data_IF_621478293909
#
_entry.id   IF_621478293909
#
_cell.length_a   1.000
_cell.length_b   1.000
_cell.length_c   1.000
_cell.angle_alpha   90.00
_cell.angle_beta   90.00
_cell.angle_gamma   90.00
#
_symmetry.space_group_name_H-M   'P 1'
#
loop_
_entity.id
_entity.type
_entity.pdbx_description
1 polymer ?
#
# COMPACT_ATOMS: atom_id res chain seq x y z
N UNK A 1 1.83 -34.13 -13.25
CA UNK A 1 1.27 -33.09 -12.33
C UNK A 1 2.35 -32.37 -11.83
N UNK A 2 2.18 -31.15 -11.48
CA UNK A 2 3.21 -30.37 -10.65
C UNK A 2 3.75 -31.01 -9.23
N UNK A 3 5.11 -31.03 -9.13
CA UNK A 3 5.79 -31.40 -8.01
C UNK A 3 5.36 -30.45 -7.08
N UNK A 4 5.17 -31.11 -5.70
CA UNK A 4 5.37 -30.19 -4.27
C UNK A 4 6.25 -29.62 -3.63
N UNK A 5 7.64 -29.84 -4.46
CA UNK A 5 8.95 -29.65 -4.41
C UNK A 5 8.87 -27.88 -3.80
N UNK A 6 9.58 -28.19 -2.74
CA UNK A 6 9.85 -26.62 -1.95
C UNK A 6 10.89 -26.07 -2.66
N UNK A 7 10.63 -24.38 -2.86
CA UNK A 7 11.63 -23.79 -3.25
C UNK A 7 12.46 -22.73 -2.21
N UNK A 8 13.51 -23.91 -2.08
CA UNK A 8 14.66 -23.12 -1.34
C UNK A 8 15.38 -21.53 -0.91
N UNK A 9 14.81 -20.89 -2.17
CA UNK A 9 15.30 -20.19 -2.16
C UNK A 9 13.95 -18.98 -1.76
N UNK A 10 12.89 -18.87 -2.16
CA UNK A 10 11.75 -18.42 -1.39
C UNK A 10 11.77 -18.49 0.18
N UNK A 11 12.29 -20.02 0.57
CA UNK A 11 12.20 -19.69 1.94
C UNK A 11 13.14 -18.97 2.48
N UNK A 12 14.39 -18.69 1.70
CA UNK A 12 15.57 -18.33 2.40
C UNK A 12 15.32 -16.84 2.71
N UNK A 13 14.58 -16.26 1.08
CA UNK A 13 14.19 -14.67 1.42
C UNK A 13 12.99 -15.09 2.15
N UNK A 14 11.90 -15.17 2.23
CA UNK A 14 10.95 -14.98 3.04
C UNK A 14 11.72 -15.27 4.63
N UNK A 15 12.11 -15.97 5.09
CA UNK A 15 12.80 -16.04 6.42
C UNK A 15 13.84 -14.87 6.95
N UNK A 16 14.46 -14.54 5.94
CA UNK A 16 15.46 -13.32 5.64
C UNK A 16 14.87 -12.06 5.96
N UNK A 17 14.20 -11.20 5.26
CA UNK A 17 13.30 -10.28 4.53
C UNK A 17 12.23 -10.19 6.31
N UNK A 18 12.92 -9.21 7.29
CA UNK A 18 12.36 -8.77 8.32
C UNK A 18 10.61 -8.14 7.89
N UNK A 19 10.69 -7.16 7.27
CA UNK A 19 9.62 -6.18 6.58
C UNK A 19 8.46 -7.31 5.90
N UNK A 20 7.34 -6.44 5.30
CA UNK A 20 6.11 -7.10 4.86
C UNK A 20 6.30 -7.74 3.34
N UNK A 21 7.42 -8.07 3.26
CA UNK A 21 7.77 -8.03 1.89
C UNK A 21 8.31 -9.62 2.14
N UNK A 22 7.64 -11.15 0.83
CA UNK A 22 7.73 -11.82 1.24
C UNK A 22 9.36 -12.58 0.73
N UNK A 23 9.35 -11.99 -0.67
CA UNK A 23 10.61 -11.93 -1.51
C UNK A 23 11.18 -10.99 -2.15
N UNK A 24 12.64 -11.02 -2.30
CA UNK A 24 13.54 -9.90 -3.55
C UNK A 24 12.79 -10.34 -4.60
N UNK A 25 12.91 -11.19 -5.12
CA UNK A 25 12.03 -11.59 -6.59
C UNK A 25 11.03 -11.48 -6.77
N UNK A 26 10.48 -11.34 -7.53
CA UNK A 26 8.96 -10.97 -8.21
C UNK A 26 7.84 -12.18 -8.73
N UNK A 27 8.87 -13.13 -9.19
CA UNK A 27 8.39 -14.27 -10.17
C UNK A 27 8.72 -15.59 -9.41
N UNK A 28 9.18 -15.53 -8.16
CA UNK A 28 9.36 -16.86 -7.71
C UNK A 28 7.83 -17.37 -6.50
N UNK A 29 8.04 -18.43 -6.26
CA UNK A 29 6.85 -18.95 -5.52
C UNK A 29 7.16 -19.76 -4.23
N UNK A 30 6.95 -20.71 -3.39
CA UNK A 30 7.34 -21.48 -2.84
C UNK A 30 7.46 -23.21 -3.14
N UNK A 31 6.77 -23.12 -4.38
CA UNK A 31 6.90 -24.19 -5.58
C UNK A 31 7.85 -24.28 -6.18
N UNK A 32 8.94 -25.30 -6.59
CA UNK A 32 9.82 -24.80 -7.30
C UNK A 32 9.62 -25.22 -9.03
N UNK A 33 8.37 -25.98 -9.75
CA UNK A 33 7.64 -25.41 -10.87
C UNK A 33 6.90 -24.51 -11.03
N UNK A 34 6.43 -23.77 -9.75
CA UNK A 34 5.36 -22.26 -10.39
C UNK A 34 6.03 -21.33 -9.97
N UNK A 35 5.91 -20.41 -11.21
CA UNK A 35 6.32 -18.93 -10.96
C UNK A 35 4.93 -18.00 -11.10
N UNK A 36 5.48 -17.11 -10.69
CA UNK A 36 4.59 -15.74 -10.86
C UNK A 36 4.73 -14.80 -12.25
N UNK A 37 3.92 -14.49 -13.13
CA UNK A 37 4.01 -13.57 -14.12
C UNK A 37 4.19 -12.06 -13.44
N UNK A 38 5.62 -11.54 -13.73
CA UNK A 38 5.56 -10.28 -13.10
C UNK A 38 4.54 -9.33 -13.24
N UNK A 39 4.74 -8.41 -12.76
CA UNK A 39 3.74 -7.12 -12.94
C UNK A 39 4.05 -6.85 -14.32
N UNK A 40 2.96 -6.09 -15.24
CA UNK A 40 3.38 -5.42 -16.17
C UNK A 40 3.91 -6.42 -17.91
N UNK A 41 4.01 -7.58 -17.20
CA UNK A 41 4.17 -8.32 -18.51
C UNK A 41 2.89 -9.19 -18.80
N UNK A 42 2.99 -9.80 -19.90
CA UNK A 42 1.88 -10.76 -20.89
C UNK A 42 3.08 -12.08 -20.93
N UNK A 43 2.13 -12.91 -21.13
CA UNK A 43 2.59 -14.17 -21.95
C UNK A 43 1.98 -14.39 -22.63
N UNK A 44 2.81 -14.87 -23.87
CA UNK A 44 2.04 -15.89 -24.92
C UNK A 44 2.43 -17.71 -25.31
N UNK A 45 1.58 -18.38 -25.14
CA UNK A 45 2.19 -19.74 -25.42
C UNK A 45 1.57 -19.90 -26.56
N UNK A 46 2.98 -20.34 -28.00
CA UNK A 46 2.32 -21.14 -29.03
C UNK A 46 3.25 -22.40 -29.21
N UNK A 47 2.56 -23.28 -29.40
CA UNK A 47 3.37 -24.72 -30.12
C UNK A 47 4.22 -25.16 -28.69
N UNK A 48 4.11 -24.86 -27.65
CA UNK A 48 4.58 -25.48 -26.49
C UNK A 48 5.88 -24.36 -26.29
N UNK A 49 5.88 -23.48 -27.21
CA UNK A 49 6.96 -22.41 -26.73
C UNK A 49 6.28 -20.78 -25.64
N UNK A 50 6.41 -20.70 -24.65
CA UNK A 50 6.46 -19.43 -23.49
C UNK A 50 6.92 -18.35 -23.99
N UNK A 51 6.49 -17.36 -24.88
CA UNK A 51 7.41 -15.90 -24.49
C UNK A 51 6.69 -15.04 -23.99
N UNK A 52 7.44 -14.19 -22.89
CA UNK A 52 6.81 -13.21 -22.56
C UNK A 52 7.23 -11.73 -22.92
N UNK A 53 6.58 -11.28 -22.61
CA UNK A 53 6.63 -9.40 -23.13
C UNK A 53 6.40 -8.42 -21.74
N UNK A 54 6.96 -7.41 -21.51
CA UNK A 54 6.50 -6.16 -20.83
C UNK A 54 5.84 -5.41 -21.66
N UNK A 55 4.98 -5.31 -21.23
CA UNK A 55 3.66 -3.79 -22.29
C UNK A 55 3.88 -2.45 -21.54
N UNK A 56 4.36 -2.38 -20.33
CA UNK A 56 3.99 -1.23 -19.90
C UNK A 56 5.36 -0.66 -18.63
N UNK A 57 6.21 0.15 -19.63
CA UNK A 57 7.64 0.84 -18.91
C UNK A 57 6.87 2.55 -18.79
N UNK A 58 7.24 2.45 -17.11
CA UNK A 58 6.95 4.30 -16.80
C UNK A 58 7.86 5.00 -16.73
N UNK A 59 8.69 4.09 -16.93
CA UNK A 59 10.62 5.03 -16.94
C UNK A 59 10.53 6.46 -17.92
N UNK A 60 9.56 6.68 -19.19
CA UNK A 60 9.13 7.63 -19.72
C UNK A 60 7.95 8.17 -20.00
N UNK A 61 7.64 8.32 -18.48
CA UNK A 61 6.27 9.44 -18.64
C UNK A 61 7.16 10.96 -18.23
N UNK A 62 6.56 11.93 -19.32
CA UNK A 62 6.61 13.02 -20.14
C UNK A 62 5.72 13.93 -18.00
N UNK A 63 6.47 14.66 -17.82
CA UNK A 63 6.22 15.46 -16.47
C UNK A 63 5.56 16.51 -17.16
N UNK A 64 4.04 16.74 -16.63
CA UNK A 64 3.51 17.42 -16.77
C UNK A 64 3.75 18.73 -16.24
N UNK A 65 3.64 20.15 -17.10
CA UNK A 65 3.83 21.21 -16.98
C UNK A 65 2.78 22.16 -17.20
N UNK A 66 2.15 23.09 -16.33
CA UNK A 66 0.92 23.54 -16.12
C UNK A 66 1.41 25.13 -15.88
N UNK A 67 0.54 26.19 -15.92
CA UNK A 67 0.76 27.24 -15.53
C UNK A 67 0.56 27.99 -14.11
N UNK A 68 -0.57 27.42 -13.87
CA UNK A 68 -0.56 27.70 -12.25
C UNK A 68 -0.94 26.10 -11.34
N UNK A 69 -1.50 26.63 -9.79
CA UNK A 69 -1.62 25.59 -8.74
C UNK A 69 -2.89 25.08 -9.37
N UNK A 70 -3.76 26.23 -9.67
CA UNK A 70 -5.39 25.77 -10.43
C UNK A 70 -5.28 24.46 -10.67
N UNK A 71 -4.78 25.00 -12.26
CA UNK A 71 -4.28 24.37 -13.09
C UNK A 71 -3.88 22.33 -12.97
N UNK A 72 -3.00 22.52 -12.04
CA UNK A 72 -2.73 21.18 -11.35
C UNK A 72 -4.31 20.46 -10.50
N UNK A 73 -4.55 21.29 -9.74
CA UNK A 73 -5.96 20.80 -8.95
C UNK A 73 -6.71 20.58 -10.08
N UNK A 74 -7.03 20.82 -10.99
CA UNK A 74 -7.87 20.77 -11.77
C UNK A 74 -7.72 19.20 -12.95
N UNK A 75 -6.77 18.93 -13.27
CA UNK A 75 -5.80 18.36 -13.82
C UNK A 75 -5.90 16.81 -12.80
N UNK A 76 -5.64 16.72 -11.90
CA UNK A 76 -5.71 16.01 -10.73
C UNK A 76 -7.05 15.70 -10.84
N UNK A 77 -7.98 16.44 -10.67
CA UNK A 77 -9.24 16.24 -9.95
C UNK A 77 -9.97 14.98 -11.00
N UNK A 78 -9.33 15.90 -12.82
CA UNK A 78 -10.04 15.06 -14.16
C UNK A 78 -9.72 13.57 -14.01
N UNK A 79 -8.58 13.73 -13.59
CA UNK A 79 -7.39 11.88 -13.68
C UNK A 79 -8.22 11.28 -12.34
N UNK A 80 -8.72 11.82 -11.17
CA UNK A 80 -9.07 10.90 -9.91
C UNK A 80 -10.48 10.50 -10.48
N UNK A 81 -11.69 11.40 -10.84
CA UNK A 81 -12.63 11.27 -11.62
C UNK A 81 -12.81 10.09 -12.68
N UNK A 82 -11.67 10.09 -13.44
CA UNK A 82 -11.49 9.07 -14.77
C UNK A 82 -11.28 7.53 -14.24
N UNK A 83 -10.16 7.77 -13.51
CA UNK A 83 -10.11 6.59 -12.77
C UNK A 83 -10.96 5.57 -11.96
N UNK A 84 -11.28 7.17 -11.19
CA UNK A 84 -12.75 6.30 -10.31
C UNK A 84 -13.88 5.83 -11.60
N UNK A 85 -14.44 6.31 -12.02
CA UNK A 85 -15.58 6.08 -12.82
C UNK A 85 -15.35 4.83 -13.96
N UNK A 86 -14.25 4.70 -14.29
CA UNK A 86 -13.93 3.26 -15.21
C UNK A 86 -13.74 2.57 -14.18
N UNK A 87 -13.47 2.27 -13.05
CA UNK A 87 -13.81 1.35 -11.91
C UNK A 87 -14.93 1.14 -11.47
N UNK A 88 -16.40 1.93 -11.80
CA UNK A 88 -17.70 1.50 -11.34
C UNK A 88 -18.43 0.77 -12.51
N UNK A 89 -17.94 0.10 -13.55
CA UNK A 89 -18.73 -0.73 -14.47
C UNK A 89 -19.33 -1.89 -13.91
N UNK A 90 -20.42 -2.24 -13.65
CA UNK A 90 -20.75 -3.52 -13.13
C UNK A 90 -22.43 -3.37 -12.93
N UNK A 91 -23.25 -4.36 -13.68
CA UNK A 91 -24.56 -4.32 -13.27
C UNK A 91 -24.90 -4.41 -11.97
N UNK A 92 -24.00 -5.32 -10.58
CA UNK A 92 -24.29 -5.48 -9.77
C UNK A 92 -23.98 -4.04 -8.80
N UNK A 93 -24.28 -4.57 -7.16
CA UNK A 93 -24.03 -3.62 -6.42
C UNK A 93 -22.22 -2.95 -6.46
N UNK A 94 -22.69 -2.04 -6.21
CA UNK A 94 -20.87 -1.33 -5.57
C UNK A 94 -20.37 -1.21 -4.76
N UNK A 95 -19.59 -1.51 -3.83
CA UNK A 95 -18.94 -1.49 -2.39
C UNK A 95 -17.62 -0.66 -2.48
N UNK A 96 -17.06 0.12 -1.17
CA UNK A 96 -16.18 0.62 -0.95
C UNK A 96 -15.47 0.19 0.43
N UNK A 97 -14.20 -0.12 0.61
CA UNK A 97 -13.94 0.39 1.82
C UNK A 97 -13.78 1.59 2.44
N UNK A 98 -13.88 2.35 3.54
CA UNK A 98 -13.75 3.51 4.05
C UNK A 98 -13.33 3.76 5.21
N UNK A 99 -11.91 4.49 5.19
CA UNK A 99 -11.94 4.83 6.50
C UNK A 99 -11.67 6.43 6.72
N UNK A 100 -11.30 6.74 8.14
CA UNK A 100 -11.34 8.22 8.61
C UNK A 100 -10.22 8.84 7.44
N UNK A 101 -9.52 8.12 6.40
CA UNK A 101 -8.05 8.27 5.79
C UNK A 101 -8.65 9.37 4.08
N UNK A 102 -7.73 9.99 4.12
CA UNK A 102 -7.78 10.81 2.78
C UNK A 102 -8.51 9.96 1.53
N UNK A 103 -7.52 9.13 1.47
CA UNK A 103 -7.17 7.98 0.05
C UNK A 103 -8.92 7.66 0.10
N UNK A 104 -9.50 6.65 0.95
CA UNK A 104 -10.44 5.90 1.14
C UNK A 104 -11.79 7.11 1.01
N UNK A 105 -11.80 7.82 1.51
CA UNK A 105 -12.35 9.09 1.11
C UNK A 105 -12.48 9.82 0.09
N UNK A 106 -11.41 10.25 -0.71
CA UNK A 106 -11.25 10.90 -2.03
C UNK A 106 -12.11 9.58 -2.64
N UNK A 107 -12.10 8.24 -2.76
CA UNK A 107 -12.28 6.98 -3.62
C UNK A 107 -14.17 7.25 -3.30
N UNK A 108 -14.51 7.13 -2.09
CA UNK A 108 -15.92 7.24 -1.87
C UNK A 108 -16.52 8.58 -2.49
N UNK A 109 -15.91 9.97 -2.14
CA UNK A 109 -16.17 11.40 -2.75
C UNK A 109 -16.64 11.20 -4.12
N UNK A 110 -15.37 10.75 -5.01
CA UNK A 110 -15.99 10.67 -6.48
C UNK A 110 -17.29 9.89 -7.04
N UNK A 111 -16.99 8.17 -6.41
CA UNK A 111 -18.10 7.22 -6.67
C UNK A 111 -19.11 7.65 -5.77
N UNK A 112 -19.72 8.67 -5.11
CA UNK A 112 -20.69 8.19 -4.90
C UNK A 112 -21.99 9.16 -5.86
N UNK A 113 -21.50 10.38 -6.31
CA UNK A 113 -21.87 11.24 -6.86
C UNK A 113 -22.38 10.46 -8.48
N UNK A 114 -20.59 9.56 -8.90
CA UNK A 114 -21.25 9.11 -10.49
C UNK A 114 -22.13 7.78 -10.48
N UNK A 115 -22.18 6.98 -8.89
CA UNK A 115 -23.32 6.05 -8.88
C UNK A 115 -24.67 6.86 -9.02
N UNK A 116 -24.96 7.98 -7.86
CA UNK A 116 -25.80 8.68 -8.04
C UNK A 116 -26.82 8.89 -9.49
N UNK A 117 -25.99 9.73 -10.44
CA UNK A 117 -25.79 9.58 -11.18
C UNK A 117 -26.75 8.85 -12.39
N UNK A 118 -26.05 7.21 -11.77
CA UNK A 118 -26.89 5.93 -12.75
C UNK A 118 -27.74 4.85 -11.73
N UNK A 119 -28.58 6.24 -10.89
CA UNK A 119 -29.81 5.38 -9.92
C UNK A 119 -29.57 4.14 -9.02
N UNK A 120 -28.29 4.10 -8.83
CA UNK A 120 -27.34 3.31 -7.97
C UNK A 120 -26.91 4.10 -6.23
N UNK A 121 -27.07 3.05 -5.39
CA UNK A 121 -26.04 3.98 -3.94
C UNK A 121 -24.97 3.35 -4.06
N UNK A 122 -24.08 3.86 -3.32
CA UNK A 122 -23.01 3.57 -3.00
C UNK A 122 -22.73 2.96 -1.43
N UNK A 123 -21.92 1.40 -1.18
CA UNK A 123 -22.26 0.84 -0.01
C UNK A 123 -21.06 0.62 0.62
N UNK A 124 -20.72 1.44 2.04
CA UNK A 124 -19.18 1.39 2.69
C UNK A 124 -19.18 0.60 3.45
N UNK A 125 -18.16 0.06 3.74
CA UNK A 125 -17.70 -1.06 5.11
C UNK A 125 -16.74 -0.69 5.65
N UNK A 126 -16.96 -0.09 6.68
CA UNK A 126 -15.35 0.37 7.70
C UNK A 126 -15.91 -0.45 8.81
N UNK A 127 -13.92 -0.86 9.25
CA UNK A 127 -13.42 -1.67 10.57
C UNK A 127 -13.54 -0.34 11.61
N UNK A 128 -13.92 -0.45 12.30
CA UNK A 128 -13.78 0.15 13.67
C UNK A 128 -13.85 -0.03 14.97
N UNK A 129 -13.21 0.11 16.11
CA UNK A 129 -13.14 -0.02 17.80
C UNK A 129 -14.46 -0.98 18.20
N UNK A 130 -14.59 -2.05 18.68
CA UNK A 130 -15.33 -2.68 19.83
C UNK A 130 -15.95 -1.38 20.52
N UNK A 131 -17.11 -1.43 21.39
CA UNK A 131 -17.71 -0.64 22.14
C UNK A 131 -16.74 -0.93 23.75
N UNK A 132 -16.67 -2.04 23.91
CA UNK A 132 -15.68 -1.72 24.86
C UNK A 132 -13.95 -1.64 25.20
N UNK A 133 -13.39 -0.57 23.81
CA UNK A 133 -12.46 -0.46 23.50
C UNK A 133 -11.75 0.42 24.51
N UNK A 134 -10.59 0.18 25.32
CA UNK A 134 -9.74 1.25 25.94
C UNK A 134 -8.82 1.61 24.89
N UNK A 135 -8.62 3.07 24.83
CA UNK A 135 -8.01 3.72 24.06
C UNK A 135 -6.51 3.59 24.66
N UNK A 136 -5.56 2.93 24.30
CA UNK A 136 -3.71 2.84 24.68
C UNK A 136 -3.15 3.28 23.69
N UNK A 137 -3.87 4.04 22.74
CA UNK A 137 -2.60 4.81 21.77
C UNK A 137 -2.06 5.47 21.93
N UNK A 138 -0.80 6.16 21.70
CA UNK A 138 -0.36 7.48 21.74
C UNK A 138 -1.27 8.51 21.09
N UNK A 139 -1.07 9.60 21.96
CA UNK A 139 -2.13 10.74 21.60
C UNK A 139 -2.00 11.27 20.35
N UNK A 140 -0.90 10.96 19.06
CA UNK A 140 -0.99 11.11 18.18
C UNK A 140 -1.60 10.16 16.67
N UNK A 141 -1.79 9.13 17.50
CA UNK A 141 -2.74 8.16 16.59
C UNK A 141 -4.20 8.20 16.88
N UNK A 142 -4.96 8.00 16.08
CA UNK A 142 -6.95 8.44 16.02
C UNK A 142 -7.79 6.56 15.91
N UNK A 143 -7.39 6.14 17.25
CA UNK A 143 -8.12 4.14 16.78
C UNK A 143 -9.64 4.73 16.47
N UNK A 144 -10.15 5.87 16.85
CA UNK A 144 -11.82 5.49 16.46
C UNK A 144 -11.62 6.75 15.29
N UNK A 145 -12.06 6.39 13.84
CA UNK A 145 -12.06 7.01 12.91
C UNK A 145 -13.90 7.39 12.54
N UNK A 146 -14.72 6.96 13.52
CA UNK A 146 -15.97 7.11 13.27
C UNK A 146 -16.31 8.56 12.92
N UNK A 147 -15.71 9.36 13.68
CA UNK A 147 -16.02 10.87 12.91
C UNK A 147 -15.71 11.28 11.83
N UNK A 148 -14.34 10.93 11.58
CA UNK A 148 -14.28 11.21 9.80
C UNK A 148 -15.00 10.01 8.89
N UNK A 149 -15.27 9.40 9.42
CA UNK A 149 -15.65 8.24 8.55
C UNK A 149 -17.31 9.04 8.12
N UNK A 150 -18.08 9.61 9.34
CA UNK A 150 -19.36 10.44 9.15
C UNK A 150 -19.49 11.55 8.38
N UNK A 151 -18.51 12.51 8.48
CA UNK A 151 -17.84 13.54 7.49
C UNK A 151 -17.94 13.38 6.44
N UNK A 152 -17.26 12.23 6.18
CA UNK A 152 -16.99 11.90 4.45
C UNK A 152 -18.57 11.43 3.87
N UNK A 153 -19.34 10.56 4.52
CA UNK A 153 -20.14 9.98 4.20
C UNK A 153 -21.78 11.17 4.00
N UNK A 154 -21.56 12.18 4.80
CA UNK A 154 -22.46 13.20 5.18
C UNK A 154 -21.79 14.03 3.77
N UNK A 155 -20.67 14.13 3.53
CA UNK A 155 -20.18 15.10 2.12
C UNK A 155 -20.42 14.52 0.74
N UNK A 156 -20.15 13.29 0.65
CA UNK A 156 -20.65 12.52 -0.72
C UNK A 156 -21.75 12.47 -0.56
N UNK A 157 -22.98 12.37 0.42
CA UNK A 157 -24.12 11.97 0.02
C UNK A 157 -24.32 10.44 -0.93
N UNK A 158 -25.26 10.03 -1.10
CA UNK A 158 -25.60 8.79 -1.47
C UNK A 158 -24.94 7.79 -1.24
N UNK A 159 -24.37 7.87 0.26
CA UNK A 159 -24.15 6.54 0.58
C UNK A 159 -24.86 5.53 1.49
N UNK A 160 -24.67 4.33 1.84
CA UNK A 160 -24.90 3.43 2.83
C UNK A 160 -23.60 2.74 3.59
N UNK A 161 -23.62 3.58 4.74
CA UNK A 161 -22.37 3.16 5.65
C UNK A 161 -22.82 1.92 6.34
N UNK A 162 -22.13 1.13 6.69
CA UNK A 162 -22.22 0.18 7.82
C UNK A 162 -20.68 0.53 8.49
N UNK A 163 -20.74 0.42 9.49
CA UNK A 163 -19.54 0.34 10.66
C UNK A 163 -19.20 -1.04 11.70
N UNK A 164 -18.17 -1.83 11.50
CA UNK A 164 -18.30 -3.05 12.06
C UNK A 164 -17.52 -3.36 12.94
N UNK A 165 -17.54 -3.46 13.98
CA UNK A 165 -15.95 -4.07 14.52
C UNK A 165 -15.50 -5.33 14.82
N UNK A 166 -16.39 -6.47 14.13
CA UNK A 166 -15.63 -7.99 14.13
C UNK A 166 -15.89 -8.60 15.27
N UNK A 167 -16.53 -8.86 16.03
CA UNK A 167 -16.52 -9.29 17.39
C UNK A 167 -16.71 -10.75 17.21
N UNK A 168 -15.57 -11.14 17.86
CA UNK A 168 -15.06 -12.61 17.74
C UNK A 168 -14.04 -13.50 16.99
N UNK A 169 -13.65 -11.94 16.08
CA UNK A 169 -12.49 -12.27 15.14
C UNK A 169 -11.04 -11.60 15.48
N UNK A 170 -10.37 -12.62 15.30
CA UNK A 170 -8.78 -11.69 15.35
C UNK A 170 -7.89 -12.44 14.01
N UNK A 171 -6.54 -11.80 14.26
CA UNK A 171 -5.59 -12.45 12.99
C UNK A 171 -5.39 -13.75 13.14
N UNK A 172 -5.81 -14.17 14.48
CA UNK A 172 -5.16 -16.26 14.54
C UNK A 172 -5.44 -16.85 14.01
N UNK A 173 -7.18 -16.53 14.11
CA UNK A 173 -8.47 -17.27 13.94
C UNK A 173 -8.46 -17.19 12.19
N UNK A 174 -7.58 -16.21 11.21
CA UNK A 174 -7.93 -16.25 10.09
C UNK A 174 -6.95 -17.04 9.21
N UNK A 175 -6.49 -17.63 9.68
CA UNK A 175 -3.98 -18.21 9.40
C UNK A 175 -4.81 -18.98 8.62
N UNK A 176 -5.67 -20.43 8.98
CA UNK A 176 -6.31 -20.94 7.75
C UNK A 176 -6.62 -20.73 6.79
N UNK A 177 -7.83 -20.04 6.87
CA UNK A 177 -8.61 -19.67 5.79
C UNK A 177 -7.92 -18.75 4.80
N UNK A 178 -6.74 -18.01 5.34
CA UNK A 178 -6.35 -17.43 4.33
C UNK A 178 -4.92 -18.10 3.31
N UNK A 179 -4.40 -19.24 4.35
CA UNK A 179 -3.64 -20.24 3.76
C UNK A 179 -4.33 -20.90 2.65
N UNK A 180 -5.75 -21.36 2.97
CA UNK A 180 -6.41 -22.06 1.85
C UNK A 180 -6.63 -21.07 0.68
N UNK A 181 -7.16 -20.05 0.75
CA UNK A 181 -7.40 -18.91 -0.32
C UNK A 181 -5.76 -19.03 -1.20
N UNK A 182 -5.07 -18.34 -0.44
CA UNK A 182 -3.29 -18.02 -0.98
C UNK A 182 -2.80 -18.70 -0.94
N UNK A 183 -2.57 -20.28 -0.80
CA UNK A 183 -2.07 -21.47 -1.11
C UNK A 183 -0.72 -21.25 -0.92
N UNK A 184 0.15 -19.92 -0.13
CA UNK A 184 1.23 -19.69 0.43
C UNK A 184 1.24 -19.21 2.04
N UNK A 185 2.45 -19.18 2.75
CA UNK A 185 2.02 -18.42 3.45
C UNK A 185 2.23 -16.75 3.38
N UNK A 186 1.90 -15.90 3.96
CA UNK A 186 1.63 -14.24 4.29
C UNK A 186 2.41 -14.07 5.28
N UNK A 187 2.99 -12.95 5.43
CA UNK A 187 3.41 -12.06 6.42
C UNK A 187 2.52 -10.72 6.60
N UNK A 188 1.57 -10.13 6.47
CA UNK A 188 0.39 -9.00 6.78
C UNK A 188 -0.85 -9.82 7.12
N UNK A 189 -0.75 -10.73 7.97
CA UNK A 189 -2.02 -10.81 8.92
C UNK A 189 -2.55 -10.09 10.01
N UNK A 190 -2.09 -9.34 10.46
CA UNK A 190 -2.70 -8.40 11.33
C UNK A 190 -4.38 -7.40 11.06
N UNK A 191 -4.46 -7.69 9.59
CA UNK A 191 -5.61 -6.94 9.28
C UNK A 191 -6.43 -8.07 8.48
N UNK A 192 -6.02 -9.09 8.96
CA UNK A 192 -6.87 -10.47 8.20
C UNK A 192 -8.30 -10.63 8.23
N UNK A 193 -8.74 -10.22 9.66
CA UNK A 193 -10.00 -10.54 10.43
C UNK A 193 -11.38 -9.26 9.60
N UNK A 194 -10.64 -8.15 9.55
CA UNK A 194 -11.60 -7.31 9.65
C UNK A 194 -11.28 -7.16 8.19
N UNK A 195 -10.71 -7.28 7.12
CA UNK A 195 -10.20 -7.51 5.50
C UNK A 195 -11.31 -8.48 5.08
N UNK A 196 -11.42 -9.60 5.70
CA UNK A 196 -12.23 -10.69 4.99
C UNK A 196 -13.58 -10.44 5.74
N UNK A 197 -14.17 -9.69 6.98
CA UNK A 197 -15.51 -9.35 7.46
C UNK A 197 -15.78 -8.34 6.12
N UNK A 198 -14.81 -7.35 5.47
CA UNK A 198 -15.61 -6.60 4.73
C UNK A 198 -15.44 -7.15 3.64
N UNK A 199 -14.84 -8.44 2.62
CA UNK A 199 -15.32 -9.01 1.69
C UNK A 199 -16.96 -10.03 1.81
N UNK A 200 -16.72 -10.52 2.76
CA UNK A 200 -18.35 -10.92 3.36
C UNK A 200 -19.30 -10.03 3.25
N UNK A 201 -18.99 -9.03 3.48
CA UNK A 201 -20.14 -7.69 3.88
C UNK A 201 -20.85 -7.49 2.34
N UNK A 202 -19.33 -7.22 2.00
CA UNK A 202 -19.66 -7.01 -0.25
C UNK A 202 -20.58 -8.03 -0.50
N UNK A 203 -20.30 -9.25 -0.35
CA UNK A 203 -20.56 -10.49 -1.10
C UNK A 203 -22.18 -10.78 -0.29
N UNK A 204 -22.79 -10.57 0.95
CA UNK A 204 -23.95 -10.47 1.11
C UNK A 204 -25.10 -9.19 0.19
N UNK A 205 -24.49 -8.41 0.06
CA UNK A 205 -25.11 -7.56 -0.56
C UNK A 205 -25.02 -7.46 -1.89
N UNK A 206 -24.46 -8.59 -2.56
CA UNK A 206 -24.25 -8.98 -4.24
C UNK A 206 -23.54 -8.01 -4.93
N UNK A 207 -22.81 -7.37 -4.29
CA UNK A 207 -21.59 -6.52 -4.84
C UNK A 207 -20.46 -7.00 -5.95
N UNK A 208 -20.66 -6.32 -6.73
CA UNK A 208 -19.62 -6.83 -8.16
C UNK A 208 -18.36 -6.05 -8.38
N UNK A 209 -18.46 -4.70 -7.34
CA UNK A 209 -17.20 -4.20 -6.79
C UNK A 209 -16.97 -3.81 -5.52
N UNK A 210 -15.84 -4.10 -4.73
CA UNK A 210 -15.03 -3.36 -3.88
C UNK A 210 -14.24 -2.51 -4.02
N UNK A 211 -14.49 -1.26 -4.12
CA UNK A 211 -13.60 -0.14 -4.32
C UNK A 211 -12.60 -0.10 -2.84
N UNK A 212 -11.37 0.68 -2.97
CA UNK A 212 -10.12 0.53 -2.12
C UNK A 212 -9.08 1.64 -2.25
N UNK A 213 -9.07 1.82 -1.30
CA UNK A 213 -8.27 3.43 -1.40
C UNK A 213 -6.22 2.77 -1.12
N UNK A 214 -5.99 1.85 -1.03
CA UNK A 214 -5.56 0.97 -1.48
C UNK A 214 -4.24 1.70 -2.42
N UNK A 215 -2.64 1.83 -2.32
CA UNK A 215 -2.04 2.19 -2.81
C UNK A 215 -2.41 4.35 -3.07
N UNK A 216 -3.44 4.73 -2.21
CA UNK A 216 -3.56 6.01 -2.42
C UNK A 216 -2.13 6.90 -1.13
N UNK A 217 -1.81 6.12 -0.69
CA UNK A 217 -0.32 6.83 -0.20
C UNK A 217 1.01 6.87 -1.26
N UNK A 218 0.58 6.25 -2.39
CA UNK A 218 1.62 6.76 -3.68
C UNK A 218 1.19 7.64 -4.73
N UNK A 219 -0.21 7.94 -4.61
CA UNK A 219 -0.82 8.68 -4.96
C UNK A 219 -1.53 10.03 -4.88
N UNK A 220 -2.73 10.07 -3.92
CA UNK A 220 -3.31 10.77 -3.84
C UNK A 220 -3.06 11.40 -2.46
N UNK A 221 -2.16 10.79 -1.32
CA UNK A 221 -1.90 11.47 0.00
C UNK A 221 -0.19 10.89 -0.29
N UNK A 222 0.53 11.16 -0.99
CA UNK A 222 1.66 11.19 -1.44
C UNK A 222 2.54 12.41 -0.83
N UNK A 223 3.66 12.17 0.16
CA UNK A 223 4.28 13.44 0.52
C UNK A 223 4.94 13.28 1.95
N UNK A 224 6.39 12.41 2.14
CA UNK A 224 6.75 12.37 2.93
C UNK A 224 7.45 13.83 2.85
N UNK A 225 6.86 14.34 4.13
CA UNK A 225 6.73 15.91 4.35
C UNK A 225 8.47 16.06 4.71
N UNK A 226 9.70 15.36 5.31
CA UNK A 226 10.94 15.63 5.79
C UNK A 226 11.76 15.44 4.41
N UNK A 227 11.11 14.62 3.23
CA UNK A 227 12.18 14.20 2.17
C UNK A 227 11.63 15.30 1.20
N UNK A 228 10.52 16.43 1.60
CA UNK A 228 10.40 17.49 0.63
C UNK A 228 11.16 18.78 0.97
N UNK A 229 11.08 18.90 2.78
CA UNK A 229 12.01 19.65 3.38
C UNK A 229 13.46 19.43 2.97
N UNK A 230 14.27 18.64 3.20
CA UNK A 230 15.01 17.87 2.44
C UNK A 230 15.53 18.61 0.68
N UNK A 231 14.57 18.23 -0.06
CA UNK A 231 14.78 19.05 -0.88
C UNK A 231 14.57 20.44 -1.00
N UNK A 232 13.81 20.95 -0.06
CA UNK A 232 14.10 22.95 -0.45
C UNK A 232 15.35 22.72 0.05
N UNK A 233 15.90 22.39 1.39
CA UNK A 233 17.18 22.25 2.08
C UNK A 233 18.14 22.85 0.38
N UNK A 234 18.14 21.77 -0.49
CA UNK A 234 18.94 21.74 -1.52
C UNK A 234 19.23 22.34 -2.20
N UNK A 235 17.62 22.76 -2.59
CA UNK A 235 17.52 23.93 -3.38
C UNK A 235 17.74 25.58 -2.71
N UNK A 236 17.96 25.95 -1.46
CA UNK A 236 18.43 26.56 -0.36
C UNK A 236 16.87 27.83 -0.51
N UNK A 237 15.52 27.03 -0.80
CA UNK A 237 14.77 27.61 -0.24
C UNK A 237 13.84 28.07 1.05
N UNK A 238 15.11 28.66 1.71
CA UNK A 238 15.02 28.62 3.29
C UNK A 238 13.70 29.73 3.96
N UNK A 239 12.86 30.37 3.23
CA UNK A 239 11.61 31.01 3.26
C UNK A 239 10.61 29.65 3.65
N UNK A 240 10.56 29.02 2.54
CA UNK A 240 9.21 28.26 2.27
C UNK A 240 9.95 26.98 3.32
N UNK A 241 11.14 27.04 3.09
CA UNK A 241 11.71 25.01 4.22
C UNK A 241 10.97 25.94 5.82
N UNK A 242 11.27 26.91 6.52
CA UNK A 242 10.79 27.47 7.02
C UNK A 242 9.39 27.72 7.62
N UNK A 243 8.41 28.09 7.22
CA UNK A 243 7.36 27.95 6.88
C UNK A 243 6.51 26.60 7.08
N UNK A 244 7.29 25.67 6.30
CA UNK A 244 6.60 24.57 6.04
C UNK A 244 7.24 23.86 7.36
N UNK A 245 8.48 23.68 7.72
CA UNK A 245 8.51 23.08 9.00
C UNK A 245 8.18 23.17 10.24
N UNK A 246 7.39 24.69 10.12
CA UNK A 246 6.82 25.22 11.32
C UNK A 246 5.51 25.04 11.65
N UNK A 247 4.81 24.83 10.10
CA UNK A 247 3.56 23.93 10.47
C UNK A 247 3.46 22.22 10.64
N UNK A 248 4.53 21.84 10.26
CA UNK A 248 4.41 20.69 10.23
C UNK A 248 4.70 20.44 12.21
N UNK A 249 5.75 21.17 12.33
CA UNK A 249 6.40 20.85 13.91
C UNK A 249 5.21 20.95 14.55
N UNK A 250 4.38 22.52 14.17
CA UNK A 250 2.75 22.20 15.36
C UNK A 250 1.59 21.49 15.63
N UNK A 251 1.64 21.02 14.06
CA UNK A 251 1.12 19.63 13.28
C UNK A 251 1.11 18.57 14.40
N UNK A 252 2.46 18.17 14.43
CA UNK A 252 3.09 17.11 15.36
C UNK A 252 3.31 16.81 16.44
N UNK A 253 3.37 18.40 16.69
CA UNK A 253 3.60 18.33 18.42
C UNK A 253 5.41 18.30 18.24
N UNK A 254 6.23 18.23 17.64
CA UNK A 254 7.63 18.09 17.85
C UNK A 254 7.97 19.08 18.28
N UNK A 255 9.47 19.00 19.47
CA UNK A 255 10.02 20.17 19.34
C UNK A 255 10.87 20.64 18.30
N UNK A 256 10.93 21.67 18.16
CA UNK A 256 11.86 22.62 17.15
C UNK A 256 13.41 22.28 16.70
N UNK A 257 13.93 21.53 17.65
CA UNK A 257 15.25 20.95 17.40
C UNK A 257 15.25 19.72 16.90
N UNK A 258 14.13 18.83 17.39
CA UNK A 258 14.14 17.65 16.61
C UNK A 258 13.84 17.68 15.25
N UNK A 259 12.51 18.62 14.87
CA UNK A 259 12.24 18.61 13.35
C UNK A 259 13.42 19.22 12.45
N UNK A 260 14.58 20.25 12.79
CA UNK A 260 15.62 20.15 12.44
C UNK A 260 16.60 19.23 11.94
N UNK A 261 16.48 18.47 12.90
CA UNK A 261 17.47 17.45 13.13
C UNK A 261 16.84 16.26 12.51
N UNK A 262 15.65 15.83 12.31
CA UNK A 262 15.49 14.98 11.20
C UNK A 262 15.30 15.68 9.98
N UNK A 263 15.28 17.12 9.18
CA UNK A 263 15.59 17.69 8.21
C UNK A 263 16.77 17.43 8.13
N UNK A 264 17.76 17.76 8.71
CA UNK A 264 19.35 17.93 8.27
C UNK A 264 19.70 16.46 7.85
N UNK A 265 19.31 15.56 8.58
CA UNK A 265 19.87 13.67 8.56
C UNK A 265 19.47 13.27 7.21
N UNK A 266 17.68 13.83 6.74
CA UNK A 266 17.74 13.88 5.02
C UNK A 266 18.38 14.36 4.21
N UNK A 267 18.64 15.84 4.43
CA UNK A 267 19.03 16.60 3.74
C UNK A 267 20.59 16.55 3.60
N UNK A 268 21.38 15.75 4.40
CA UNK A 268 22.72 15.62 4.69
C UNK A 268 22.98 14.21 4.95
N UNK A 269 22.74 12.92 4.34
CA UNK A 269 22.68 11.62 4.99
C UNK A 269 24.18 10.88 4.83
N UNK A 270 25.40 11.10 4.18
CA UNK A 270 26.35 10.94 4.63
C UNK A 270 27.01 11.64 5.28
N UNK A 271 26.79 12.93 5.78
CA UNK A 271 27.35 13.30 7.16
C UNK A 271 26.44 12.73 8.25
N UNK A 272 25.59 11.99 8.10
CA UNK A 272 24.54 11.45 9.10
C UNK A 272 25.36 10.25 9.71
N UNK A 273 25.24 9.34 8.78
CA UNK A 273 26.67 8.17 8.50
C UNK A 273 27.46 8.18 9.16
N UNK A 274 28.43 9.48 8.47
CA UNK A 274 30.03 9.80 9.45
C UNK A 274 29.93 9.89 10.81
N UNK A 275 28.77 10.38 11.35
CA UNK A 275 28.48 11.12 12.50
C UNK A 275 28.02 9.67 13.41
N UNK A 276 27.30 9.21 13.21
CA UNK A 276 26.20 7.87 13.64
C UNK A 276 27.10 6.76 13.45
N UNK A 277 27.87 6.17 12.83
CA UNK A 277 29.39 5.30 12.48
C UNK A 277 29.34 3.94 13.21
N UNK A 278 29.22 4.85 15.04
CA UNK A 278 29.89 4.41 16.52
C UNK A 278 28.42 3.24 16.97
N UNK A 279 27.21 3.82 16.20
CA UNK A 279 26.30 2.85 16.49
C UNK A 279 25.89 1.81 15.68
N UNK A 280 26.31 0.59 16.51
CA UNK A 280 25.77 -1.03 15.87
C UNK A 280 24.53 -0.80 15.63
N UNK A 281 23.86 -0.51 14.50
CA UNK A 281 22.46 -0.95 14.37
C UNK A 281 22.56 -2.24 14.35
N UNK A 282 21.97 -2.64 14.87
CA UNK A 282 22.06 -4.06 15.42
C UNK A 282 20.68 -4.37 14.00
N UNK A 283 20.90 -5.80 13.07
CA UNK A 283 20.49 -5.87 12.14
C UNK A 283 19.49 -6.71 12.87
N UNK A 284 17.81 -6.15 12.09
CA UNK A 284 16.59 -6.51 12.60
C UNK A 284 16.39 -8.26 12.29
N UNK A 285 15.74 -8.48 13.92
CA UNK A 285 15.74 -9.94 13.60
C UNK A 285 15.19 -10.96 12.97
N UNK A 286 16.04 -11.57 11.94
CA UNK A 286 15.57 -12.63 10.36
C UNK A 286 14.91 -13.87 11.66
N UNK A 287 14.07 -14.61 10.84
CA UNK A 287 13.92 -16.26 11.21
C UNK A 287 14.67 -17.22 10.56
N UNK A 288 15.80 -16.54 9.78
CA UNK A 288 16.48 -17.70 9.20
C UNK A 288 17.56 -18.16 9.89
N UNK A 289 17.89 -19.22 9.59
CA UNK A 289 19.18 -19.99 10.90
C UNK A 289 20.27 -19.60 9.66
N UNK A 290 21.60 -19.14 10.44
CA UNK A 290 22.68 -18.50 9.74
C UNK A 290 22.97 -20.00 8.84
N UNK A 291 23.63 -20.93 8.93
CA UNK A 291 23.96 -21.69 8.26
C UNK A 291 22.91 -21.95 6.65
N UNK A 292 21.69 -22.13 7.13
CA UNK A 292 21.03 -21.93 5.79
C UNK A 292 20.99 -20.96 4.89
N UNK A 293 21.52 -19.42 5.68
CA UNK A 293 21.40 -18.05 5.47
C UNK A 293 22.84 -18.16 4.46
N UNK A 294 23.76 -18.81 4.69
CA UNK A 294 24.93 -19.14 4.62
C UNK A 294 24.93 -20.04 3.15
N UNK A 295 24.23 -20.98 3.22
CA UNK A 295 24.16 -21.93 2.05
C UNK A 295 23.91 -21.77 0.88
N UNK A 296 22.91 -20.70 1.09
CA UNK A 296 22.16 -20.17 0.11
C UNK A 296 22.52 -18.35 -0.25
N UNK A 297 23.56 -18.08 0.03
CA UNK A 297 24.28 -16.59 0.04
C UNK A 297 22.90 -15.62 0.07
N UNK A 298 21.99 -15.88 1.00
CA UNK A 298 21.08 -14.99 0.88
C UNK A 298 21.28 -13.62 1.53
N UNK A 299 21.96 -13.21 2.18
CA UNK A 299 22.11 -11.46 2.05
C UNK A 299 22.87 -10.92 1.02
N UNK A 300 24.06 -11.70 -0.10
CA UNK A 300 23.87 -11.42 -1.19
C UNK A 300 22.83 -10.81 -2.45
N UNK A 301 21.64 -12.12 -2.58
CA UNK A 301 20.49 -11.51 -3.18
C UNK A 301 19.41 -10.53 -2.99
N UNK A 302 19.25 -10.82 -1.62
CA UNK A 302 18.27 -9.75 -1.21
C UNK A 302 18.65 -8.27 -0.75
N UNK A 303 20.18 -7.85 -0.41
CA UNK A 303 20.71 -6.58 -0.85
C UNK A 303 20.18 -5.89 -0.28
N UNK A 304 19.63 -4.40 -0.59
CA UNK A 304 19.52 -3.37 0.83
C UNK A 304 17.84 -3.55 1.15
N UNK A 305 17.25 -4.44 0.54
CA UNK A 305 15.56 -4.78 0.99
C UNK A 305 16.04 -5.57 2.82
N UNK A 306 17.60 -6.17 3.03
CA UNK A 306 17.73 -7.00 4.18
C UNK A 306 17.13 -5.55 5.59
N UNK A 307 17.42 -4.66 4.99
CA UNK A 307 17.43 -3.18 6.12
C UNK A 307 16.38 -2.63 6.56
N UNK A 308 14.90 -3.18 5.44
CA UNK A 308 13.62 -2.42 5.41
C UNK A 308 13.40 -1.14 5.23
N UNK A 309 14.55 -0.56 4.09
CA UNK A 309 15.12 0.54 4.41
C UNK A 309 14.84 0.42 2.85
N UNK A 310 13.83 1.31 1.95
CA UNK A 310 13.70 1.82 1.21
C UNK A 310 13.84 3.63 1.53
N UNK A 311 15.55 3.16 1.77
CA UNK A 311 16.16 4.65 2.01
C UNK A 311 17.14 5.01 1.10
N UNK A 312 16.56 4.90 -0.49
CA UNK A 312 16.85 5.87 -1.56
C UNK A 312 16.23 7.34 -1.08
N UNK A 313 17.22 8.35 -0.52
CA UNK A 313 17.00 10.00 -0.47
C UNK A 313 16.04 10.27 -1.83
N UNK A 314 14.68 10.22 -1.76
CA UNK A 314 13.90 10.39 -2.43
C UNK A 314 13.72 11.88 -2.95
N UNK A 315 14.91 12.06 -3.41
CA UNK A 315 15.07 13.56 -4.38
C UNK A 315 14.15 13.26 -6.02
N UNK A 316 14.22 12.37 -5.88
CA UNK A 316 13.42 11.71 -7.41
C UNK A 316 12.08 11.14 -6.91
N UNK A 317 11.32 11.72 -6.55
CA UNK A 317 9.76 10.83 -6.39
C UNK A 317 8.71 10.57 -7.22
N UNK A 318 9.50 10.17 -8.12
CA UNK A 318 8.68 9.97 -9.35
C UNK A 318 8.79 8.50 -9.54
N UNK A 319 10.78 8.04 -9.58
CA UNK A 319 11.23 7.12 -9.96
C UNK A 319 10.87 5.86 -8.44
N UNK A 320 10.60 6.55 -7.28
CA UNK A 320 10.78 5.82 -5.84
C UNK A 320 8.77 5.56 -6.02
N UNK A 321 8.48 6.87 -6.70
CA UNK A 321 6.83 5.71 -7.07
C UNK A 321 7.15 4.78 -7.53
N UNK A 322 7.20 4.59 -8.75
CA UNK A 322 6.96 3.99 -10.00
C UNK A 322 7.82 2.68 -9.52
N UNK A 323 8.61 2.65 -8.74
CA UNK A 323 9.74 1.26 -8.04
C UNK A 323 8.81 0.90 -7.48
N UNK A 324 8.29 1.53 -6.14
CA UNK A 324 7.50 1.12 -5.16
C UNK A 324 5.83 0.69 -5.97
N UNK A 325 5.37 0.90 -6.96
CA UNK A 325 3.91 0.51 -7.46
C UNK A 325 4.26 -0.30 -8.02
N UNK A 326 5.44 -0.63 -8.95
CA UNK A 326 5.56 -1.52 -10.44
C UNK A 326 6.69 -2.39 -10.54
N UNK A 327 7.72 -1.90 -9.64
CA UNK A 327 8.68 -2.65 -9.53
C UNK A 327 9.47 -3.67 -8.13
N UNK A 328 8.49 -3.47 -7.23
CA UNK A 328 8.35 -4.41 -6.18
C UNK A 328 7.71 -5.44 -6.40
N UNK A 329 8.50 -6.39 -5.95
CA UNK A 329 8.19 -8.49 -5.90
C UNK A 329 6.67 -8.10 -5.24
N UNK A 330 6.26 -7.14 -4.20
CA UNK A 330 5.24 -7.27 -3.82
C UNK A 330 3.52 -6.90 -4.58
N UNK A 331 3.96 -5.89 -5.42
CA UNK A 331 2.86 -5.68 -6.25
C UNK A 331 1.95 -6.85 -7.26
N UNK A 332 3.19 -7.86 -7.15
CA UNK A 332 3.08 -9.12 -7.76
C UNK A 332 1.39 -9.50 -7.05
N UNK A 333 2.34 -10.19 -5.61
CA UNK A 333 1.91 -10.64 -4.46
C UNK A 333 0.80 -9.78 -3.84
N UNK A 334 0.83 -8.68 -4.09
CA UNK A 334 -0.74 -8.12 -3.77
C UNK A 334 -1.74 -8.31 -4.39
N UNK A 335 -1.43 -7.81 -5.61
CA UNK A 335 -2.23 -7.86 -6.96
C UNK A 335 -2.96 -9.41 -6.83
N UNK A 336 -1.86 -10.42 -6.56
CA UNK A 336 -2.73 -12.27 -6.77
C UNK A 336 -3.25 -12.24 -5.44
N UNK A 337 -2.83 -11.87 -4.48
CA UNK A 337 -3.97 -11.74 -3.49
C UNK A 337 -4.90 -11.53 -3.04
N UNK A 338 -5.85 -9.91 -3.81
CA UNK A 338 -6.57 -9.52 -4.28
C UNK A 338 -7.80 -9.88 -5.11
N UNK A 339 -6.97 -10.44 -6.06
CA UNK A 339 -7.75 -11.70 -7.28
C UNK A 339 -8.22 -12.57 -6.33
N UNK A 340 -7.32 -13.39 -5.81
CA UNK A 340 -7.54 -14.58 -5.39
C UNK A 340 -9.02 -14.34 -3.84
N UNK A 341 -8.62 -13.80 -3.11
CA UNK A 341 -10.20 -13.12 -2.52
C UNK A 341 -11.16 -12.69 -3.06
N UNK A 342 -10.74 -12.02 -4.06
CA UNK A 342 -12.17 -10.96 -5.40
C UNK A 342 -12.66 -13.13 -5.91
N UNK A 343 -11.85 -13.53 -6.17
CA UNK A 343 -12.72 -14.73 -6.90
C UNK A 343 -13.59 -15.69 -5.80
N UNK A 344 -12.75 -15.63 -4.63
CA UNK A 344 -13.72 -16.59 -3.46
C UNK A 344 -14.72 -15.82 -3.45
N UNK A 345 -15.08 -14.68 -2.98
CA UNK A 345 -16.18 -13.67 -2.89
C UNK A 345 -17.11 -13.60 -3.74
N UNK A 346 -16.82 -13.88 -4.82
CA UNK A 346 -17.51 -13.38 -6.35
C UNK A 346 -17.51 -11.98 -6.83
N UNK A 347 -16.70 -11.14 -6.02
CA UNK A 347 -16.74 -9.31 -6.53
C UNK A 347 -15.06 -9.20 -7.02
N UNK A 348 -15.07 -8.35 -7.86
CA UNK A 348 -13.68 -7.38 -7.92
C UNK A 348 -13.22 -6.39 -6.81
N UNK A 349 -12.35 -6.76 -6.18
CA UNK A 349 -11.72 -5.72 -5.49
C UNK A 349 -10.87 -4.63 -6.50
N UNK A 350 -10.96 -3.36 -6.48
CA UNK A 350 -10.66 -1.77 -7.76
C UNK A 350 -9.62 -1.01 -6.73
N UNK A 351 -8.54 -0.77 -7.26
CA UNK A 351 -7.98 0.34 -6.93
C UNK A 351 -8.18 1.49 -8.00
N UNK A 352 -8.97 2.35 -7.73
CA UNK A 352 -8.91 3.82 -8.82
C UNK A 352 -7.56 4.44 -8.93
#
# INVERSE_FOLDING_TARGET
>A
GVTKAYNEEWLAEYLAISAMYETAQPDITPYKQIRILPASHTFRLREGRLTTARYQVLDDVEELRLGSNEQYEEAFVDVVRQAVRSRLRTHRNVSSMLSGGLDSGTVVSFAAPELKHQGKKLYTFSYVPAADYEDWTPVRFIPDERKYIQSTVDYAGNVEARLEPFPGRNPFLEIDHYLDILETPYKYFENSYWLRGIYELASEIDAGILLSGSNGNFTISWGPALDYYAKLVRQMQWLRLYREATLFQRRMGYGRGLVWKMIGQKAFPRMTELLIANKSSEAPPTLIHPDFARSVDIYSRIGPMDRGEFQESTVDMISVRFRALFSLPNANKKGNMITKFSLRYGLWERNP
#
